data_IF_606502573782
#
_entry.id   IF_606502573782
#
_cell.length_a   1.000
_cell.length_b   1.000
_cell.length_c   1.000
_cell.angle_alpha   90.00
_cell.angle_beta   90.00
_cell.angle_gamma   90.00
#
_symmetry.space_group_name_H-M   'P 1'
#
loop_
_entity.id
_entity.type
_entity.pdbx_description
1 polymer ?
#
# COMPACT_ATOMS: atom_id res chain seq x y z
N UNK A 1 -6.66 7.79 -18.67
CA UNK A 1 -5.81 7.80 -17.36
C UNK A 1 -6.04 5.99 -17.30
N UNK A 2 -4.64 5.74 -16.92
CA UNK A 2 -4.00 3.92 -16.73
C UNK A 2 -4.76 4.16 -15.00
N UNK A 3 -4.47 2.52 -14.52
CA UNK A 3 -4.73 2.55 -13.58
C UNK A 3 -3.99 2.71 -12.26
N UNK A 4 -1.89 2.63 -12.93
CA UNK A 4 -0.99 3.17 -12.49
C UNK A 4 -1.01 5.03 -11.93
N UNK A 5 -1.56 5.33 -13.03
CA UNK A 5 -1.80 6.80 -12.54
C UNK A 5 -2.68 6.84 -11.31
N UNK A 6 -3.86 6.09 -11.68
CA UNK A 6 -4.65 6.09 -10.16
C UNK A 6 -3.64 6.16 -9.28
N UNK A 7 -3.09 4.80 -8.88
CA UNK A 7 -2.58 4.39 -7.71
C UNK A 7 -1.74 5.18 -7.72
N UNK A 8 -0.83 5.58 -8.31
CA UNK A 8 0.05 7.36 -7.97
C UNK A 8 -0.17 8.47 -7.60
N UNK A 9 -1.60 8.97 -8.38
CA UNK A 9 -2.08 10.03 -7.84
C UNK A 9 -2.64 9.39 -5.92
N UNK A 10 -3.29 8.98 -5.56
CA UNK A 10 -3.79 7.84 -4.38
C UNK A 10 -2.68 8.15 -3.37
N UNK A 11 -1.47 7.32 -4.19
CA UNK A 11 -0.19 7.26 -3.07
C UNK A 11 0.40 8.60 -3.04
N UNK A 12 0.81 10.05 -3.80
CA UNK A 12 1.11 10.78 -3.55
C UNK A 12 -0.46 11.93 -2.85
N UNK A 13 -0.80 11.28 -2.49
CA UNK A 13 -2.01 11.80 -1.93
C UNK A 13 -1.78 12.16 -0.61
N UNK A 14 -2.21 10.20 -0.06
CA UNK A 14 -1.97 9.82 1.67
C UNK A 14 -0.54 10.33 1.64
N UNK A 15 0.45 10.14 0.74
CA UNK A 15 1.57 10.70 1.74
C UNK A 15 1.78 12.31 2.24
N UNK A 16 0.77 13.58 1.28
CA UNK A 16 0.55 14.38 1.58
C UNK A 16 -0.55 15.11 2.40
N UNK A 17 -1.28 14.39 3.12
CA UNK A 17 -2.56 14.29 3.27
C UNK A 17 -2.61 13.67 4.66
N UNK A 18 -1.99 12.87 4.96
CA UNK A 18 -2.56 12.05 6.03
C UNK A 18 -1.43 11.45 6.89
N UNK A 19 -1.11 12.30 8.53
CA UNK A 19 -0.68 12.03 9.65
C UNK A 19 -1.22 10.84 10.41
N UNK A 20 -2.26 9.91 9.49
CA UNK A 20 -2.79 8.59 10.34
C UNK A 20 -1.72 7.16 9.87
N UNK A 21 -1.13 7.25 8.88
CA UNK A 21 0.28 6.38 8.26
C UNK A 21 1.32 6.52 8.79
N UNK A 22 2.26 5.23 9.19
CA UNK A 22 3.44 5.16 9.59
C UNK A 22 4.11 4.97 8.47
N UNK A 23 3.79 4.49 7.68
CA UNK A 23 4.48 4.21 5.66
C UNK A 23 3.16 3.97 5.22
N UNK A 24 3.73 3.86 3.33
CA UNK A 24 3.04 3.95 2.75
C UNK A 24 3.75 3.32 1.34
N UNK A 25 2.92 2.29 0.96
CA UNK A 25 4.02 1.03 0.11
C UNK A 25 2.76 0.85 -1.16
N UNK A 26 3.48 1.08 -2.17
CA UNK A 26 3.28 0.39 -3.72
C UNK A 26 3.34 -0.84 -3.86
N UNK A 27 3.39 -1.97 -4.78
CA UNK A 27 3.61 -2.77 -5.52
C UNK A 27 3.75 -4.18 -4.73
N UNK A 28 3.11 -4.15 -3.65
CA UNK A 28 3.92 -5.43 -2.27
C UNK A 28 3.45 -6.71 -3.00
N UNK A 29 4.63 -7.67 -2.96
CA UNK A 29 4.36 -8.80 -3.05
C UNK A 29 3.66 -9.51 -1.91
N UNK A 30 2.33 -10.29 -1.98
CA UNK A 30 1.59 -11.23 -1.45
C UNK A 30 1.35 -12.23 -1.70
N UNK A 31 1.66 -13.41 -1.25
CA UNK A 31 1.28 -14.73 -2.19
C UNK A 31 1.32 -14.78 -3.40
N UNK A 32 0.33 -15.28 -4.17
CA UNK A 32 0.68 -15.71 -5.55
C UNK A 32 0.35 -14.13 -6.43
N UNK A 33 0.37 -12.84 -5.87
CA UNK A 33 0.18 -11.84 -6.50
C UNK A 33 0.55 -10.07 -5.93
N UNK A 34 0.56 -9.26 -6.26
CA UNK A 34 0.97 -7.68 -5.92
C UNK A 34 -0.39 -6.99 -5.18
N UNK A 35 -0.12 -6.40 -4.12
CA UNK A 35 -1.11 -5.50 -3.75
C UNK A 35 -0.64 -4.29 -4.03
N UNK A 36 -1.39 -3.28 -4.88
CA UNK A 36 -0.95 -1.86 -5.70
C UNK A 36 -0.85 -1.18 -4.47
N UNK A 37 -1.45 -1.06 -3.50
CA UNK A 37 -0.96 -0.30 -2.46
C UNK A 37 -1.45 -0.71 -0.82
N UNK A 38 -0.45 -0.84 0.02
CA UNK A 38 -0.61 -1.26 1.54
C UNK A 38 -0.37 -0.11 2.34
N UNK A 39 -0.99 0.43 3.11
CA UNK A 39 -1.13 1.47 4.23
C UNK A 39 -0.62 1.26 5.64
N UNK A 40 0.07 1.61 5.97
CA UNK A 40 0.26 1.31 7.33
C UNK A 40 -0.13 1.99 8.40
N UNK A 41 -1.07 1.80 9.20
CA UNK A 41 -1.17 3.15 10.44
C UNK A 41 -0.35 3.44 11.37
N UNK A 42 0.08 4.51 12.38
CA UNK A 42 0.66 4.64 13.34
C UNK A 42 0.43 3.33 14.70
N UNK A 43 -1.13 2.67 14.30
CA UNK A 43 -1.30 1.60 15.00
C UNK A 43 -1.08 0.16 14.65
N UNK A 44 0.10 0.46 13.48
CA UNK A 44 0.43 -0.86 13.17
C UNK A 44 -0.52 -1.97 12.36
N UNK A 45 -2.01 -1.36 12.10
CA UNK A 45 -2.69 -2.14 11.29
C UNK A 45 -2.32 -1.65 9.96
N UNK A 46 -2.77 -2.67 8.93
CA UNK A 46 -2.46 -3.07 7.51
C UNK A 46 -3.58 -2.91 6.57
N UNK A 47 -3.91 -1.55 5.91
CA UNK A 47 -4.75 -1.30 4.78
C UNK A 47 -4.54 -1.76 3.79
N UNK A 48 -5.23 -2.15 2.93
CA UNK A 48 -4.66 -2.82 1.36
C UNK A 48 -5.75 -2.13 0.60
N UNK A 49 -5.02 -1.85 -0.41
CA UNK A 49 -6.22 -1.58 -1.27
C UNK A 49 -5.64 -1.75 -3.27
N UNK A 50 -6.93 -2.50 -3.61
CA UNK A 50 -6.72 -2.76 -5.24
C UNK A 50 -7.46 -1.76 -6.13
N UNK A 51 -7.03 -1.16 -6.75
CA UNK A 51 -7.17 -0.37 -8.00
C UNK A 51 -7.72 -0.99 -9.12
N UNK A 52 -8.71 -0.26 -9.51
CA UNK A 52 -9.43 -0.77 -10.79
C UNK A 52 -10.21 0.07 -11.76
N UNK A 53 -9.73 0.28 -13.28
CA UNK A 53 -10.97 1.20 -13.86
C UNK A 53 -12.33 0.80 -13.85
N UNK A 54 -12.63 -0.62 -13.82
CA UNK A 54 -13.71 -0.56 -14.56
C UNK A 54 -13.84 -2.05 -13.98
N UNK A 55 -13.27 -3.33 -13.77
CA UNK A 55 -13.53 -4.60 -13.51
C UNK A 55 -13.62 -4.58 -11.88
N UNK A 56 -14.59 -4.18 -11.81
CA UNK A 56 -14.70 -4.48 -10.07
C UNK A 56 -14.87 -5.75 -9.48
N UNK A 57 -15.50 -6.59 -10.52
CA UNK A 57 -15.07 -8.28 -9.67
C UNK A 57 -13.87 -8.73 -9.60
N UNK A 58 -12.95 -8.15 -10.77
CA UNK A 58 -11.71 -8.93 -10.18
C UNK A 58 -10.83 -8.32 -9.17
N UNK A 59 -11.36 -6.80 -9.23
CA UNK A 59 -10.93 -6.13 -8.02
C UNK A 59 -11.11 -6.88 -6.55
N UNK A 60 -12.56 -7.18 -6.42
CA UNK A 60 -12.95 -7.97 -5.31
C UNK A 60 -12.64 -9.01 -4.80
N UNK A 61 -11.73 -10.17 -6.21
CA UNK A 61 -11.65 -11.42 -6.02
C UNK A 61 -9.77 -11.05 -5.42
N UNK A 62 -9.52 -10.21 -5.66
CA UNK A 62 -8.25 -10.29 -5.43
C UNK A 62 -7.94 -9.55 -3.98
N UNK A 63 -8.85 -8.13 -3.47
CA UNK A 63 -9.02 -8.12 -2.04
C UNK A 63 -9.19 -8.51 -1.04
N UNK A 64 -10.15 -10.18 -1.46
CA UNK A 64 -10.53 -11.21 -0.76
C UNK A 64 -9.00 -12.01 -0.43
N UNK A 65 -8.39 -11.97 -1.33
CA UNK A 65 -7.52 -12.69 -1.01
C UNK A 65 -6.15 -11.52 -0.56
N UNK A 66 -6.07 -10.41 -0.45
CA UNK A 66 -5.68 -9.27 0.69
C UNK A 66 -5.89 -9.92 1.98
N UNK A 67 -7.44 -9.74 1.67
CA UNK A 67 -7.93 -9.67 3.21
C UNK A 67 -7.31 -10.81 4.26
N UNK A 68 -6.52 -11.89 3.60
CA UNK A 68 -6.51 -12.99 4.35
C UNK A 68 -5.56 -12.34 5.76
N UNK A 69 -4.47 -11.51 5.04
CA UNK A 69 -3.26 -11.00 5.74
C UNK A 69 -3.58 -10.13 6.38
N UNK A 70 -4.58 -8.92 5.55
CA UNK A 70 -4.85 -7.50 5.94
C UNK A 70 -5.42 -7.30 7.60
N UNK A 71 -5.64 -6.21 7.80
CA UNK A 71 -6.45 -5.65 9.13
C UNK A 71 -8.13 -4.93 8.28
N UNK A 72 -7.50 -4.34 7.28
CA UNK A 72 -8.73 -3.77 6.66
C UNK A 72 -8.22 -3.92 4.82
N UNK A 73 -9.17 -4.05 4.13
CA UNK A 73 -9.36 -4.63 2.43
C UNK A 73 -10.22 -3.78 1.67
N UNK A 74 -10.00 -3.01 0.56
CA UNK A 74 -10.34 -2.05 -0.05
C UNK A 74 -10.68 -2.13 -1.25
N UNK A 75 -11.47 -2.11 -2.01
CA UNK A 75 -10.87 -1.95 -3.75
C UNK A 75 -11.30 -0.35 -3.82
N UNK A 76 -10.75 0.67 -4.74
CA UNK A 76 -10.39 1.92 -4.95
C UNK A 76 -11.08 1.49 -6.64
N UNK A 77 -12.23 2.27 -6.93
CA UNK A 77 -12.86 2.94 -8.60
C UNK A 77 -13.17 4.01 -8.69
N UNK A 78 -12.65 4.39 -9.82
CA UNK A 78 -13.42 5.86 -10.62
C UNK A 78 -14.89 6.01 -10.08
N UNK A 79 -15.24 7.49 -9.37
CA UNK A 79 -16.41 8.46 -9.38
C UNK A 79 -16.91 7.91 -10.17
N UNK A 80 -18.52 7.01 -9.82
CA UNK A 80 -19.50 6.74 -10.10
C UNK A 80 -20.07 5.90 -9.07
N UNK A 81 -21.92 6.50 -9.93
CA UNK A 81 -22.91 5.62 -8.70
C UNK A 81 -22.27 3.92 -8.48
N UNK A 82 -21.85 3.61 -7.48
CA UNK A 82 -21.66 1.75 -7.61
C UNK A 82 -23.06 1.41 -7.49
N UNK A 83 -23.17 0.09 -8.30
CA UNK A 83 -24.08 -0.57 -8.23
C UNK A 83 -24.95 -1.05 -7.05
N UNK A 84 -26.06 -1.78 -6.56
CA UNK A 84 -26.57 -2.17 -5.49
C UNK A 84 -25.97 -3.70 -5.76
N UNK A 85 -25.69 -4.57 -7.15
CA UNK A 85 -25.06 -6.05 -6.85
C UNK A 85 -23.80 -5.20 -5.99
N UNK A 86 -22.85 -4.35 -6.27
CA UNK A 86 -21.37 -4.13 -6.21
C UNK A 86 -21.47 -4.63 -4.27
N UNK A 87 -22.54 -3.12 -3.62
CA UNK A 87 -22.39 -2.88 -2.03
C UNK A 87 -23.16 -4.30 -1.91
N UNK A 88 -24.04 -5.15 -1.82
CA UNK A 88 -24.35 -5.97 -1.73
C UNK A 88 -22.88 -7.25 -1.50
N UNK A 89 -21.99 -7.50 -3.00
CA UNK A 89 -20.90 -8.07 -2.49
C UNK A 89 -19.86 -7.86 -1.75
N UNK A 90 -20.00 -6.29 -1.50
CA UNK A 90 -18.90 -6.02 -0.26
C UNK A 90 -18.94 -5.88 0.92
N UNK A 91 -20.29 -5.96 1.60
CA UNK A 91 -20.88 -6.17 2.76
C UNK A 91 -20.54 -7.48 2.97
N UNK A 92 -21.39 -8.56 1.96
CA UNK A 92 -20.81 -9.80 1.91
C UNK A 92 -19.61 -10.31 2.26
N UNK A 93 -18.50 -10.03 1.88
CA UNK A 93 -17.47 -10.02 1.37
C UNK A 93 -16.43 -9.11 2.54
N UNK A 94 -17.10 -8.52 3.39
CA UNK A 94 -16.91 -7.47 4.43
C UNK A 94 -15.59 -6.57 3.93
N UNK A 95 -15.66 -6.16 2.71
CA UNK A 95 -14.30 -5.44 2.19
C UNK A 95 -15.51 -3.70 1.59
N UNK A 96 -14.32 -2.68 2.01
CA UNK A 96 -14.68 -1.53 1.36
C UNK A 96 -14.23 -1.11 0.02
N UNK A 97 -14.64 0.00 0.09
CA UNK A 97 -15.14 0.82 -0.97
C UNK A 97 -14.39 2.34 -1.05
N UNK A 98 -13.12 2.56 -2.19
CA UNK A 98 -12.96 4.13 -2.23
C UNK A 98 -13.48 4.32 -3.43
N UNK A 99 -14.11 5.55 -3.67
CA UNK A 99 -14.36 6.31 -4.77
C UNK A 99 -13.05 7.04 -5.53
N UNK A 100 -12.74 7.74 -6.30
CA UNK A 100 -11.47 8.20 -7.47
C UNK A 100 -12.29 9.24 -7.79
N UNK A 101 -11.76 10.50 -7.69
CA UNK A 101 -12.13 11.58 -8.29
C UNK A 101 -10.81 12.74 -8.23
N UNK A 102 -9.62 12.80 -9.59
CA UNK A 102 -8.86 13.76 -9.64
C UNK A 102 -9.34 14.82 -9.89
N UNK A 103 -10.21 15.57 -9.84
CA UNK A 103 -11.49 16.60 -10.38
C UNK A 103 -11.82 17.02 -8.96
N UNK A 104 -11.95 16.97 -7.53
CA UNK A 104 -12.27 16.83 -6.11
C UNK A 104 -11.37 17.43 -5.31
N UNK A 105 -11.35 17.99 -4.60
CA UNK A 105 -10.24 18.19 -3.62
C UNK A 105 -9.95 17.08 -3.06
N UNK A 106 -11.00 16.27 -2.33
CA UNK A 106 -10.47 15.00 -2.05
C UNK A 106 -10.44 14.13 -2.84
N UNK A 107 -9.25 13.90 -3.38
CA UNK A 107 -9.37 12.51 -4.97
C UNK A 107 -9.44 11.27 -4.69
N UNK A 108 -9.55 10.99 -3.32
CA UNK A 108 -9.94 9.47 -2.55
C UNK A 108 -10.74 9.48 -1.71
N UNK A 109 -12.22 8.86 -1.84
CA UNK A 109 -13.24 9.45 -0.81
C UNK A 109 -13.72 7.86 -0.16
N UNK A 110 -13.42 7.50 1.25
CA UNK A 110 -14.46 6.56 1.35
C UNK A 110 -15.47 6.43 1.84
N UNK A 111 -16.27 5.58 0.38
CA UNK A 111 -17.79 5.70 -0.11
C UNK A 111 -18.19 4.07 0.87
N UNK A 112 -17.22 3.24 0.85
CA UNK A 112 -17.93 2.22 1.62
C UNK A 112 -17.04 2.09 2.66
N UNK A 113 -17.24 1.87 3.83
CA UNK A 113 -16.13 1.78 5.11
C UNK A 113 -15.40 0.34 5.23
N UNK A 114 -14.59 -0.10 5.00
CA UNK A 114 -14.07 -1.80 5.57
C UNK A 114 -14.37 -2.05 7.26
N UNK A 115 -14.88 -3.19 7.63
CA UNK A 115 -14.65 -3.64 8.55
C UNK A 115 -13.34 -3.85 9.12
N UNK A 116 -12.92 -3.82 10.50
CA UNK A 116 -11.52 -4.63 11.35
C UNK A 116 -11.75 -5.93 11.14
N UNK A 117 -10.82 -6.52 10.59
CA UNK A 117 -10.47 -7.83 10.21
C UNK A 117 -9.92 -8.83 11.09
N UNK A 118 -10.76 -9.26 12.32
CA UNK A 118 -10.49 -10.16 13.40
C UNK A 118 -9.97 -11.91 12.58
N UNK A 119 -10.52 -11.55 11.59
CA UNK A 119 -10.34 -13.66 10.95
C UNK A 119 -9.01 -13.33 10.42
N UNK A 120 -8.37 -12.38 10.32
CA UNK A 120 -7.02 -12.41 9.59
C UNK A 120 -5.99 -13.48 9.88
N UNK A 121 -5.25 -14.27 9.02
CA UNK A 121 -4.32 -15.60 9.57
C UNK A 121 -3.00 -14.57 9.22
N UNK A 122 -2.82 -14.89 10.88
CA UNK A 122 -1.35 -14.21 11.76
C UNK A 122 -0.28 -14.51 11.01
N UNK A 123 0.12 -15.72 10.16
CA UNK A 123 1.70 -16.12 9.56
C UNK A 123 0.82 -14.98 7.99
N UNK A 124 -0.06 -14.99 7.54
CA UNK A 124 -0.24 -13.88 6.60
C UNK A 124 0.05 -12.16 6.25
N UNK A 125 -0.60 -12.28 7.75
CA UNK A 125 -0.15 -10.38 8.58
C UNK A 125 0.94 -10.76 8.56
N UNK A 126 2.27 -11.68 9.24
CA UNK A 126 3.53 -10.96 9.53
C UNK A 126 3.98 -10.96 8.18
N UNK A 127 3.18 -12.19 7.50
CA UNK A 127 4.07 -12.02 6.01
C UNK A 127 4.23 -10.21 5.33
N UNK A 128 2.59 -10.14 5.08
CA UNK A 128 2.68 -8.60 4.60
C UNK A 128 3.01 -7.78 5.50
N UNK A 129 2.98 -7.51 6.76
CA UNK A 129 3.75 -6.20 7.43
C UNK A 129 5.04 -6.60 7.27
N UNK A 130 6.12 -7.91 7.08
CA UNK A 130 7.56 -7.70 6.78
C UNK A 130 7.69 -7.69 5.53
N UNK A 131 7.24 -7.97 4.54
CA UNK A 131 7.60 -7.55 3.31
C UNK A 131 7.28 -5.84 2.92
N UNK A 132 6.30 -5.24 3.43
CA UNK A 132 6.12 -3.96 3.49
C UNK A 132 7.25 -3.44 4.19
N UNK A 133 7.28 -3.72 4.99
CA UNK A 133 8.02 -2.71 6.04
C UNK A 133 9.50 -2.40 5.25
N UNK A 134 10.20 -3.86 4.23
CA UNK A 134 11.62 -4.92 4.09
C UNK A 134 11.36 -3.71 2.82
N UNK A 135 10.18 -3.32 2.01
CA UNK A 135 10.35 -2.18 0.73
C UNK A 135 10.00 -0.76 1.15
N UNK A 136 9.41 -1.03 1.96
CA UNK A 136 10.25 0.58 2.36
C UNK A 136 11.09 1.18 2.91
N UNK A 137 11.66 0.22 3.81
CA UNK A 137 13.27 0.54 4.02
C UNK A 137 13.74 0.23 2.78
N UNK A 138 14.35 -0.21 1.68
CA UNK A 138 14.75 -0.46 1.04
C UNK A 138 14.53 0.88 -0.24
N UNK A 139 12.96 1.42 0.11
CA UNK A 139 13.02 2.76 -0.74
C UNK A 139 13.46 4.18 -0.32
N UNK A 140 13.34 4.06 1.19
CA UNK A 140 13.72 5.32 1.84
C UNK A 140 15.52 5.28 2.25
N UNK A 141 15.96 3.82 1.70
CA UNK A 141 17.93 3.99 1.85
C UNK A 141 18.32 4.21 0.70
N UNK A 142 18.86 5.67 0.31
CA UNK A 142 19.05 5.82 -0.98
C UNK A 142 20.24 4.95 -1.70
N UNK A 143 20.26 4.45 -2.66
CA UNK A 143 21.04 3.84 -2.84
C UNK A 143 22.13 4.20 -3.67
N UNK A 144 22.27 5.66 -3.80
CA UNK A 144 23.15 6.08 -3.71
C UNK A 144 24.13 6.54 -2.60
N UNK A 145 23.69 6.39 -0.94
CA UNK A 145 24.10 6.41 0.30
C UNK A 145 25.74 5.73 0.33
N UNK A 146 25.61 4.38 -0.39
CA UNK A 146 26.68 3.84 -0.19
C UNK A 146 28.20 3.66 -0.69
N UNK A 147 28.64 4.74 -1.19
CA UNK A 147 29.27 5.64 -1.87
C UNK A 147 29.92 6.70 -1.34
N UNK A 148 31.10 6.30 -0.34
CA UNK A 148 32.18 7.17 -0.20
C UNK A 148 32.51 6.77 1.53
N UNK A 149 32.73 5.82 1.81
CA UNK A 149 33.69 5.02 3.29
C UNK A 149 34.52 4.39 2.80
N UNK A 150 35.30 4.60 1.90
CA UNK A 150 36.80 3.85 1.40
C UNK A 150 38.30 4.42 0.59
N UNK A 151 38.46 5.42 1.64
CA UNK A 151 40.01 5.75 1.29
C UNK A 151 40.57 6.94 2.06
N UNK A 152 40.69 6.20 3.60
CA UNK A 152 41.49 6.48 4.20
C UNK A 152 42.30 5.84 5.42
N UNK A 153 43.32 5.65 5.10
CA UNK A 153 44.40 5.30 5.99
C UNK A 153 45.64 4.40 5.19
N UNK A 154 46.44 5.21 4.81
CA UNK A 154 47.79 4.53 5.49
C UNK A 154 48.83 6.02 5.17
N UNK A 155 49.42 6.12 6.14
CA UNK A 155 50.10 6.96 6.80
C UNK A 155 51.24 6.53 6.58
N UNK A 156 52.43 6.87 6.53
CA UNK A 156 53.81 7.05 6.93
C UNK A 156 54.84 5.77 6.88
N UNK A 157 55.54 5.86 6.17
CA UNK A 157 57.49 5.34 6.18
C UNK A 157 58.10 6.10 5.94
N UNK A 158 58.96 6.97 6.16
CA UNK A 158 60.83 6.93 5.77
C UNK A 158 60.80 8.69 5.93
N UNK A 159 61.34 9.11 7.00
CA UNK A 159 63.07 9.48 6.93
C UNK A 159 63.30 10.09 8.05
N UNK A 160 64.23 9.16 8.97
CA UNK A 160 65.13 9.34 9.97
C UNK A 160 66.33 8.71 9.54
N UNK A 161 67.78 9.44 9.10
CA UNK A 161 69.64 8.97 9.01
C UNK A 161 69.79 9.90 7.68
#
# INVERSE_FOLDING_TARGET
MLENDMVDTCYKYFLSNSDDFEFIVREVPFLSRCIDLVLVTKDYKTVTIEFKIKNWREALAQAKNHKLGADKSYICLPEKSPSIKLLELLDKEQIGLYLYNPSAPCIIAEYYPAPDNAKKISAFNDLLVRTTATIYENTCIDPFSKKNIGSASRSSRDASK
#
